data_IF_469382087568
#
_entry.id   IF_469382087568
#
_cell.length_a   1.000
_cell.length_b   1.000
_cell.length_c   1.000
_cell.angle_alpha   90.00
_cell.angle_beta   90.00
_cell.angle_gamma   90.00
#
_symmetry.space_group_name_H-M   'P 1'
#
loop_
_entity.id
_entity.type
_entity.pdbx_description
1 polymer ?
#
# COMPACT_ATOMS: atom_id res chain seq x y z
N UNK A 1 8.33 5.16 16.44
CA UNK A 1 7.11 4.34 16.03
C UNK A 1 7.18 3.61 14.63
N UNK A 2 7.70 4.34 13.59
CA UNK A 2 7.39 4.14 12.15
C UNK A 2 8.35 2.97 12.35
N UNK A 3 9.59 3.22 12.77
CA UNK A 3 10.68 1.64 12.60
C UNK A 3 10.45 0.71 13.30
N UNK A 4 9.89 0.76 14.15
CA UNK A 4 9.29 -0.67 15.10
C UNK A 4 8.40 -1.07 14.12
N UNK A 5 7.46 -0.79 13.90
CA UNK A 5 6.64 -1.49 12.87
C UNK A 5 7.08 -1.88 11.55
N UNK A 6 7.65 -1.15 10.88
CA UNK A 6 8.80 -1.51 9.65
C UNK A 6 9.44 -2.64 9.96
N UNK A 7 10.39 -2.68 11.69
CA UNK A 7 11.25 -3.84 11.71
C UNK A 7 9.97 -5.47 11.80
N UNK A 8 8.84 -5.10 12.36
CA UNK A 8 7.95 -5.88 12.73
C UNK A 8 7.71 -6.61 11.75
N UNK A 9 7.38 -5.79 10.75
CA UNK A 9 6.45 -6.40 9.14
C UNK A 9 7.87 -6.80 8.80
N UNK A 10 9.28 -6.48 8.67
CA UNK A 10 10.51 -7.00 7.91
C UNK A 10 10.47 -8.40 8.70
N UNK A 11 10.27 -8.61 10.05
CA UNK A 11 10.78 -10.11 10.36
C UNK A 11 9.37 -10.94 10.23
N UNK A 12 8.61 -10.52 10.12
CA UNK A 12 7.26 -11.61 9.91
C UNK A 12 7.16 -11.67 8.39
N UNK A 13 7.34 -10.77 7.40
CA UNK A 13 7.43 -11.58 5.73
C UNK A 13 8.77 -12.06 5.35
N UNK A 14 9.69 -12.16 6.69
CA UNK A 14 11.10 -13.07 5.87
C UNK A 14 11.20 -14.43 6.37
N UNK A 15 11.00 -14.55 4.90
CA UNK A 15 11.49 -16.24 4.18
C UNK A 15 9.67 -16.78 4.51
N UNK A 16 8.52 -15.97 4.63
CA UNK A 16 7.10 -16.61 4.38
C UNK A 16 7.08 -16.46 3.08
N UNK A 17 6.49 -17.01 2.38
CA UNK A 17 6.23 -16.62 0.83
C UNK A 17 4.51 -17.09 0.93
N UNK A 18 3.73 -17.16 2.10
CA UNK A 18 1.89 -16.87 2.14
C UNK A 18 2.34 -15.97 2.62
N UNK A 19 2.69 -15.49 3.55
CA UNK A 19 2.62 -13.99 4.56
C UNK A 19 2.62 -12.61 3.57
N UNK A 20 4.05 -13.03 2.47
CA UNK A 20 3.94 -11.91 1.35
C UNK A 20 2.87 -11.76 0.45
N UNK A 21 2.47 -12.91 -0.06
CA UNK A 21 0.64 -13.35 -1.14
C UNK A 21 0.08 -12.65 -0.53
N UNK A 22 -0.58 -12.99 0.77
CA UNK A 22 -1.77 -12.77 1.56
C UNK A 22 -1.37 -11.26 1.67
N UNK A 23 -0.25 -10.53 2.16
CA UNK A 23 -0.26 -9.01 2.79
C UNK A 23 -0.15 -8.32 1.38
N UNK A 24 0.29 -8.71 0.37
CA UNK A 24 0.80 -8.53 -1.13
C UNK A 24 -0.41 -8.16 -1.61
N UNK A 25 -1.56 -9.18 -1.33
CA UNK A 25 -3.00 -9.24 -1.98
C UNK A 25 -3.83 -8.25 -1.03
N UNK A 26 -4.07 -8.22 0.34
CA UNK A 26 -5.09 -7.30 0.92
C UNK A 26 -4.56 -6.24 0.77
N UNK A 27 -3.29 -5.22 0.24
CA UNK A 27 -2.68 -4.05 0.39
C UNK A 27 -3.32 -3.52 -1.24
N UNK A 28 -2.97 -4.75 -2.25
CA UNK A 28 -3.50 -4.30 -3.86
C UNK A 28 -5.18 -3.57 -3.49
N UNK A 29 -5.34 -4.07 -2.80
CA UNK A 29 -7.22 -4.62 -3.04
C UNK A 29 -7.62 -3.58 -1.67
N UNK A 30 -7.45 -3.73 -0.57
CA UNK A 30 -8.65 -3.16 0.48
C UNK A 30 -7.70 -2.36 0.75
N UNK A 31 -6.62 -2.19 0.92
CA UNK A 31 -5.58 -0.51 1.35
C UNK A 31 -6.47 0.91 0.63
N UNK A 32 -6.31 1.36 1.02
CA UNK A 32 -6.90 3.31 0.80
C UNK A 32 -6.19 3.77 2.39
N UNK A 33 -6.39 4.96 1.77
CA UNK A 33 -5.92 6.19 2.55
C UNK A 33 -6.63 6.60 3.92
N UNK A 34 -6.03 6.68 5.48
CA UNK A 34 -6.53 6.46 6.61
C UNK A 34 -7.82 7.83 6.47
N UNK A 35 -8.85 7.40 7.23
CA UNK A 35 -10.07 8.19 6.77
C UNK A 35 -11.15 7.80 5.78
N UNK A 36 -10.54 6.94 4.56
CA UNK A 36 -11.41 6.35 3.52
C UNK A 36 -12.42 5.25 4.43
N UNK A 37 -13.98 5.90 4.09
CA UNK A 37 -14.45 5.10 4.84
C UNK A 37 -15.61 5.71 6.13
N UNK A 38 -14.78 6.69 6.56
CA UNK A 38 -15.43 7.63 7.62
C UNK A 38 -15.69 9.36 7.54
N UNK A 39 -14.51 9.50 6.43
CA UNK A 39 -15.01 10.70 5.81
C UNK A 39 -15.12 11.23 4.69
N UNK A 40 -15.83 11.91 4.43
CA UNK A 40 -16.57 12.13 2.86
C UNK A 40 -15.74 12.00 1.89
N UNK A 41 -15.85 11.25 0.96
CA UNK A 41 -15.13 11.06 -0.29
C UNK A 41 -14.24 12.54 -0.83
N UNK A 42 -14.92 13.26 -1.23
CA UNK A 42 -14.67 14.84 -1.14
C UNK A 42 -13.75 15.65 -0.66
N UNK A 43 -13.95 15.28 0.64
CA UNK A 43 -12.50 15.88 1.47
C UNK A 43 -11.48 15.00 1.86
N UNK A 44 -11.53 13.69 1.51
CA UNK A 44 -10.66 12.41 1.27
C UNK A 44 -9.65 12.98 0.42
N UNK A 45 -10.29 12.99 -0.91
CA UNK A 45 -10.07 13.46 -2.41
C UNK A 45 -9.05 14.71 -2.03
N UNK A 46 -9.79 15.84 -1.24
CA UNK A 46 -9.03 16.97 -0.98
C UNK A 46 -7.85 17.02 -0.25
N UNK A 47 -7.92 16.49 0.42
CA UNK A 47 -6.41 16.25 1.19
C UNK A 47 -5.08 15.09 0.68
N UNK A 48 -5.78 14.01 -0.32
CA UNK A 48 -4.65 13.68 -0.84
C UNK A 48 -4.01 14.41 -1.98
N UNK A 49 -4.69 14.86 -2.38
CA UNK A 49 -4.79 15.94 -3.67
C UNK A 49 -3.56 17.30 -2.80
N UNK A 50 -4.31 17.24 -2.06
CA UNK A 50 -3.37 18.71 -1.50
C UNK A 50 -1.84 18.08 -0.40
N UNK A 51 -1.88 17.35 -0.71
CA UNK A 51 -0.49 16.63 0.46
C UNK A 51 0.14 15.73 -1.28
N UNK A 52 -0.23 14.96 -1.88
CA UNK A 52 0.33 14.58 -3.01
C UNK A 52 0.69 14.53 -4.12
N UNK A 53 -0.45 15.98 -4.66
CA UNK A 53 -0.80 16.74 -6.26
C UNK A 53 0.84 16.88 -6.38
N UNK A 54 0.86 17.55 -8.09
CA UNK A 54 1.65 18.11 -8.65
C UNK A 54 3.32 17.16 -8.28
N UNK A 55 4.39 17.90 -9.11
CA UNK A 55 5.37 16.54 -9.33
C UNK A 55 6.27 16.90 -7.48
N UNK A 56 6.12 17.63 -7.23
CA UNK A 56 6.63 17.80 -5.89
C UNK A 56 5.89 16.91 -4.45
N UNK A 57 4.98 16.60 -5.08
CA UNK A 57 4.17 15.92 -3.62
C UNK A 57 3.82 14.37 -4.43
N UNK A 58 4.07 14.08 -5.74
CA UNK A 58 4.64 12.62 -6.21
C UNK A 58 5.95 12.28 -5.99
N UNK A 59 6.61 13.46 -6.26
CA UNK A 59 7.89 12.72 -5.53
C UNK A 59 8.20 12.47 -3.85
N UNK A 60 7.13 12.97 -3.05
CA UNK A 60 6.83 12.22 -1.47
C UNK A 60 6.10 11.17 -1.97
N UNK A 61 4.91 10.74 -2.66
CA UNK A 61 4.17 9.66 -2.47
C UNK A 61 5.20 8.38 -2.83
N UNK A 62 6.28 8.66 -3.97
CA UNK A 62 7.36 7.58 -4.40
C UNK A 62 8.26 7.32 -2.96
N UNK A 63 8.89 8.46 -2.06
CA UNK A 63 9.25 8.25 -1.31
C UNK A 63 9.13 7.30 -0.12
N UNK A 64 7.49 7.45 0.13
CA UNK A 64 7.03 6.48 1.47
C UNK A 64 6.99 5.04 0.83
N UNK A 65 6.32 5.25 -0.78
CA UNK A 65 6.39 3.59 -1.52
C UNK A 65 7.33 2.95 -1.29
N UNK A 66 8.99 3.44 -1.30
CA UNK A 66 9.89 3.54 -1.76
C UNK A 66 10.29 2.36 -0.13
N UNK A 67 9.67 2.65 0.69
CA UNK A 67 10.00 2.49 2.14
C UNK A 67 8.93 1.10 1.89
N UNK A 68 7.83 0.83 1.77
CA UNK A 68 7.01 -0.48 1.87
C UNK A 68 8.32 -1.23 0.58
N UNK A 69 8.45 -1.21 -0.69
CA UNK A 69 8.77 -2.10 -1.35
C UNK A 69 10.22 -2.47 -0.67
N UNK A 70 10.80 -1.85 0.66
CA UNK A 70 12.02 -2.86 1.46
C UNK A 70 11.66 -3.66 2.03
N UNK A 71 10.14 -3.75 1.98
CA UNK A 71 9.38 -4.84 2.71
C UNK A 71 9.73 -6.37 1.96
N UNK A 72 9.92 -7.66 2.78
CA UNK A 72 9.68 -8.92 1.30
C UNK A 72 8.70 -8.93 0.85
N UNK A 73 8.59 -9.12 -0.23
CA UNK A 73 7.15 -9.52 -1.32
C UNK A 73 6.06 -8.39 -1.25
N UNK A 74 6.60 -7.36 -1.15
CA UNK A 74 5.58 -5.91 -1.33
C UNK A 74 6.27 -4.61 -2.16
N UNK A 75 7.14 -5.07 -2.79
CA UNK A 75 7.79 -4.83 -4.12
C UNK A 75 7.08 -3.94 -4.93
N UNK A 76 7.17 -2.96 -5.40
CA UNK A 76 6.04 -2.18 -6.72
C UNK A 76 4.68 -2.06 -6.38
N UNK A 77 4.08 -2.15 -5.27
CA UNK A 77 2.92 -1.57 -4.72
C UNK A 77 1.97 -0.01 -5.30
N UNK A 78 3.33 0.37 -5.13
CA UNK A 78 2.71 1.80 -5.78
C UNK A 78 1.37 2.59 -5.17
N UNK A 79 1.12 2.10 -3.64
CA UNK A 79 0.00 2.59 -2.41
C UNK A 79 -0.21 4.08 -2.62
N UNK A 80 0.62 4.73 -2.47
CA UNK A 80 0.60 6.19 -2.28
C UNK A 80 0.53 6.64 -3.82
N UNK A 81 1.16 5.84 -4.92
CA UNK A 81 1.12 6.92 -6.12
C UNK A 81 -0.38 6.64 -6.61
N UNK A 82 -1.02 5.58 -6.10
CA UNK A 82 -2.30 4.88 -6.64
C UNK A 82 -2.99 5.73 -6.16
N UNK A 83 -3.21 5.96 -4.83
CA UNK A 83 -4.00 7.16 -4.62
C UNK A 83 -3.72 8.41 -4.43
N UNK A 84 -2.88 8.78 -5.14
CA UNK A 84 -2.68 10.52 -5.21
C UNK A 84 -3.08 10.54 -6.33
N UNK A 85 -2.74 9.38 -7.62
CA UNK A 85 -3.55 9.52 -9.17
C UNK A 85 -5.24 9.27 -9.34
N UNK A 86 -5.71 8.93 -8.02
CA UNK A 86 -6.99 8.42 -8.22
C UNK A 86 -7.15 7.11 -8.69
N UNK A 87 -6.16 6.18 -9.20
CA UNK A 87 -6.07 5.19 -9.77
C UNK A 87 -6.57 4.06 -8.57
N UNK A 88 -7.28 3.32 -8.83
CA UNK A 88 -7.26 1.68 -8.35
C UNK A 88 -6.08 1.09 -8.66
N UNK A 89 -5.13 0.37 -7.29
CA UNK A 89 -4.32 -0.69 -8.03
C UNK A 89 -4.62 -1.77 -9.15
N UNK A 90 -4.20 -1.89 -10.14
CA UNK A 90 -4.74 -3.01 -10.80
C UNK A 90 -4.91 -4.67 -9.93
N UNK A 91 -6.07 -4.84 -10.33
CA UNK A 91 -6.56 -5.88 -9.94
C UNK A 91 -5.63 -7.49 -10.36
N UNK A 92 -4.53 -7.62 -9.68
CA UNK A 92 -4.07 -9.35 -9.84
C UNK A 92 -5.52 -10.05 -9.97
N UNK A 93 -5.89 -10.51 -11.23
CA UNK A 93 -6.66 -11.80 -11.42
C UNK A 93 -5.52 -13.10 -11.15
N UNK A 94 -5.68 -13.63 -10.59
CA UNK A 94 -5.65 -15.13 -9.99
C UNK A 94 -6.32 -16.27 -8.74
N UNK A 95 -6.56 -17.27 -9.31
CA UNK A 95 -6.98 -18.25 -7.97
C UNK A 95 -6.25 -18.04 -6.90
N UNK A 96 -6.66 -17.88 -5.64
CA UNK A 96 -6.22 -18.39 -4.33
C UNK A 96 -6.24 -19.41 -4.30
N UNK A 97 -4.72 -20.45 -4.29
CA UNK A 97 -4.35 -21.43 -3.85
C UNK A 97 -5.31 -21.58 -2.06
N UNK A 98 -6.06 -22.44 -1.94
CA UNK A 98 -6.71 -23.26 -0.52
C UNK A 98 -5.68 -22.90 -0.13
N UNK A 99 -5.25 -22.73 1.37
CA UNK A 99 -4.43 -22.97 2.42
C UNK A 99 -5.02 -24.14 2.92
N UNK A 100 -4.58 -25.47 2.45
CA UNK A 100 -4.69 -26.88 2.50
C UNK A 100 -3.76 -26.63 4.10
N UNK A 101 -4.09 -26.51 5.25
CA UNK A 101 -2.99 -27.06 6.50
C UNK A 101 -2.53 -28.15 6.51
#
# INVERSE_FOLDING_TARGET
HIDFYASQAEDRLAGDRTAQRLVGWALRRVWRPVGSGVVPALETRFVVDHLFGGEEGMAVARRIDRRIDRLPGLQGLRLIEHAASGRRPPAAVRHLPVLAA
#
